data_IF_714844764077
#
_entry.id   IF_714844764077
#
_cell.length_a   1.000
_cell.length_b   1.000
_cell.length_c   1.000
_cell.angle_alpha   90.00
_cell.angle_beta   90.00
_cell.angle_gamma   90.00
#
_symmetry.space_group_name_H-M   'P 1'
#
loop_
_entity.id
_entity.type
_entity.pdbx_description
1 polymer ?
#
# COMPACT_ATOMS: atom_id res chain seq x y z
N UNK A 1 -49.10 39.83 -13.28
CA UNK A 1 -48.09 39.67 -12.86
C UNK A 1 -47.73 37.78 -12.89
N UNK A 2 -46.40 37.83 -14.14
CA UNK A 2 -46.29 36.32 -14.51
C UNK A 2 -44.90 35.78 -13.61
N UNK A 3 -45.22 34.98 -12.64
CA UNK A 3 -43.78 34.44 -11.77
C UNK A 3 -43.72 33.68 -13.27
N UNK A 4 -42.40 33.62 -13.57
CA UNK A 4 -41.86 32.47 -14.43
C UNK A 4 -40.86 31.76 -13.37
N UNK A 5 -41.42 30.46 -13.26
CA UNK A 5 -40.02 29.28 -12.78
C UNK A 5 -39.54 29.08 -13.16
N UNK A 6 -37.77 29.51 -12.91
CA UNK A 6 -36.60 29.22 -13.47
C UNK A 6 -36.58 27.46 -13.87
N UNK A 7 -37.08 26.87 -14.28
CA UNK A 7 -36.78 25.46 -14.37
C UNK A 7 -34.98 25.19 -14.12
N UNK A 8 -34.60 24.69 -13.66
CA UNK A 8 -33.23 24.20 -13.45
C UNK A 8 -32.98 23.55 -14.60
N UNK A 9 -31.93 23.81 -15.90
CA UNK A 9 -31.94 22.31 -16.60
C UNK A 9 -31.60 21.14 -16.09
N UNK A 10 -32.49 20.38 -17.03
CA UNK A 10 -31.52 18.95 -16.48
C UNK A 10 -30.70 18.52 -16.28
N UNK A 11 -29.31 19.33 -17.14
CA UNK A 11 -27.96 19.24 -17.23
C UNK A 11 -27.61 19.75 -15.83
N UNK A 12 -28.15 20.49 -15.31
CA UNK A 12 -27.29 20.95 -13.57
C UNK A 12 -28.11 20.31 -12.86
N UNK A 13 -29.28 19.38 -13.05
CA UNK A 13 -28.79 18.41 -11.98
C UNK A 13 -28.39 16.91 -12.32
N UNK A 14 -28.57 16.42 -13.34
CA UNK A 14 -27.74 15.36 -13.42
C UNK A 14 -26.07 15.75 -13.27
N UNK A 15 -25.16 16.94 -13.27
CA UNK A 15 -24.39 17.44 -13.11
C UNK A 15 -24.17 17.33 -11.24
N UNK A 16 -24.73 18.49 -10.54
CA UNK A 16 -24.94 18.25 -9.11
C UNK A 16 -25.07 16.73 -8.89
N UNK A 17 -26.09 15.73 -8.85
CA UNK A 17 -25.66 14.32 -9.10
C UNK A 17 -24.63 13.64 -9.07
N UNK A 18 -23.87 13.84 -10.39
CA UNK A 18 -22.69 12.95 -10.77
C UNK A 18 -21.62 13.59 -9.56
N UNK A 19 -21.65 15.01 -9.12
CA UNK A 19 -20.57 15.64 -8.03
C UNK A 19 -20.66 14.62 -6.81
N UNK A 20 -22.24 14.77 -6.35
CA UNK A 20 -22.52 14.53 -4.88
C UNK A 20 -22.47 12.74 -5.22
N UNK A 21 -22.39 12.18 -6.14
CA UNK A 21 -21.73 10.65 -6.42
C UNK A 21 -20.27 10.52 -6.35
N UNK A 22 -19.84 11.17 -6.55
CA UNK A 22 -18.08 11.11 -6.44
C UNK A 22 -17.44 11.29 -5.38
N UNK A 23 -18.06 12.16 -4.42
CA UNK A 23 -17.81 13.13 -2.97
C UNK A 23 -17.85 11.75 -2.19
N UNK A 24 -19.23 11.08 -2.43
CA UNK A 24 -20.09 10.09 -1.73
C UNK A 24 -18.55 8.93 -1.51
N UNK A 25 -18.46 8.73 -3.15
CA UNK A 25 -16.95 7.53 -3.01
C UNK A 25 -16.02 7.85 -2.71
N UNK A 26 -15.39 9.00 -2.88
CA UNK A 26 -14.24 9.52 -2.07
C UNK A 26 -14.37 9.55 -0.19
N UNK A 27 -15.80 9.87 -0.11
CA UNK A 27 -15.90 9.83 1.18
C UNK A 27 -15.49 8.23 1.84
N UNK A 28 -16.30 7.12 1.17
CA UNK A 28 -15.94 6.41 1.43
C UNK A 28 -14.99 5.52 1.41
N UNK A 29 -14.14 5.44 0.32
CA UNK A 29 -12.67 4.83 0.56
C UNK A 29 -12.01 5.49 1.54
N UNK A 30 -12.27 7.13 1.90
CA UNK A 30 -11.02 7.58 2.66
C UNK A 30 -11.54 6.79 4.63
N UNK A 31 -12.73 6.31 4.60
CA UNK A 31 -13.01 5.66 5.68
C UNK A 31 -12.91 4.26 5.44
N UNK A 32 -12.83 3.74 4.84
CA UNK A 32 -12.31 2.16 4.29
C UNK A 32 -10.87 2.16 4.73
N UNK A 33 -10.25 3.12 4.05
CA UNK A 33 -8.84 3.03 3.83
C UNK A 33 -8.48 3.35 5.27
N UNK A 34 -8.80 4.42 6.16
CA UNK A 34 -8.72 4.30 7.87
C UNK A 34 -8.62 2.86 8.30
N UNK A 35 -9.79 2.38 7.95
CA UNK A 35 -10.22 0.85 8.90
C UNK A 35 -9.60 0.45 8.46
N UNK A 36 -9.13 0.14 7.51
CA UNK A 36 -8.04 -0.95 7.00
C UNK A 36 -6.41 -1.05 7.52
N UNK A 37 -6.03 0.24 7.43
CA UNK A 37 -4.84 0.68 8.24
C UNK A 37 -4.99 0.51 9.86
N UNK A 38 -5.96 0.76 10.34
CA UNK A 38 -6.44 0.67 12.07
C UNK A 38 -6.48 -0.83 11.87
N UNK A 39 -6.88 -1.58 11.36
CA UNK A 39 -7.06 -3.41 11.51
C UNK A 39 -5.76 -3.90 11.41
N UNK A 40 -4.55 -3.04 10.57
CA UNK A 40 -3.63 -3.71 10.25
C UNK A 40 -2.40 -3.57 11.31
N UNK A 41 -2.68 -2.21 11.92
CA UNK A 41 -2.07 -1.76 12.77
C UNK A 41 -2.14 -2.68 14.22
N UNK A 42 -3.53 -3.02 14.69
CA UNK A 42 -3.75 -3.99 15.89
C UNK A 42 -3.04 -5.21 15.18
N UNK A 43 -3.55 -5.74 14.36
CA UNK A 43 -2.84 -7.21 13.84
C UNK A 43 -1.08 -7.21 13.57
N UNK A 44 -0.60 -6.15 13.44
CA UNK A 44 0.46 -6.05 13.05
C UNK A 44 1.44 -6.89 14.03
N UNK A 45 1.15 -6.94 15.47
CA UNK A 45 2.20 -7.75 16.74
C UNK A 45 1.73 -8.97 16.41
N UNK A 46 0.61 -9.27 15.90
CA UNK A 46 0.04 -11.05 16.05
C UNK A 46 1.17 -11.45 14.57
N UNK A 47 1.21 -11.00 13.42
CA UNK A 47 1.99 -11.48 12.11
C UNK A 47 3.40 -11.56 12.62
N UNK A 48 3.97 -10.07 13.06
CA UNK A 48 5.47 -10.26 13.53
C UNK A 48 5.59 -11.63 14.32
N UNK A 49 5.03 -11.82 15.21
CA UNK A 49 5.22 -13.05 16.26
C UNK A 49 4.84 -14.29 15.44
N UNK A 50 4.28 -14.52 14.60
CA UNK A 50 3.59 -15.69 13.96
C UNK A 50 4.86 -16.01 12.63
N UNK A 51 5.33 -15.13 12.31
CA UNK A 51 6.15 -15.17 10.85
C UNK A 51 7.85 -14.93 11.71
N UNK A 52 7.87 -14.66 12.84
CA UNK A 52 9.53 -14.24 14.11
C UNK A 52 9.95 -12.97 12.62
N UNK A 53 9.23 -12.51 12.74
CA UNK A 53 9.97 -11.10 11.59
C UNK A 53 10.46 -10.18 12.49
N UNK A 54 11.25 -10.01 12.19
CA UNK A 54 11.37 -8.01 12.46
C UNK A 54 10.97 -6.82 12.65
N UNK A 55 10.18 -6.62 11.23
CA UNK A 55 9.47 -5.96 10.30
C UNK A 55 8.70 -6.01 9.53
N UNK A 56 7.45 -5.09 9.60
CA UNK A 56 6.48 -5.13 8.62
C UNK A 56 6.14 -4.12 7.96
N UNK A 57 5.67 -3.74 6.92
CA UNK A 57 5.64 -2.45 5.95
C UNK A 57 3.89 -3.09 5.43
N UNK A 58 2.73 -2.20 5.81
CA UNK A 58 1.58 -2.52 4.80
C UNK A 58 1.51 -1.04 3.90
N UNK A 59 1.65 -1.34 2.63
CA UNK A 59 0.65 -0.70 1.71
C UNK A 59 -0.70 -0.51 1.42
N UNK A 60 -0.94 0.55 1.32
CA UNK A 60 -2.66 0.53 0.66
C UNK A 60 -2.73 0.83 -0.66
N UNK A 61 -3.65 0.44 -1.93
CA UNK A 61 -4.16 1.03 -2.54
C UNK A 61 -4.74 1.87 -2.90
N UNK A 62 -3.72 3.26 -3.65
CA UNK A 62 -4.29 4.59 -4.17
C UNK A 62 -4.44 4.20 -5.71
N UNK A 63 -6.16 4.00 -5.87
CA UNK A 63 -6.18 3.83 -7.58
C UNK A 63 -6.44 5.32 -7.85
N UNK A 64 -6.58 6.47 -7.42
CA UNK A 64 -6.31 7.59 -8.26
C UNK A 64 -5.42 7.95 -8.71
N UNK A 65 -3.94 7.69 -8.46
CA UNK A 65 -3.05 7.81 -8.94
C UNK A 65 -1.77 6.50 -9.22
N UNK A 66 -2.61 5.53 -9.21
CA UNK A 66 -2.10 4.14 -9.73
C UNK A 66 -0.82 3.69 -8.82
N UNK A 67 -0.88 3.95 -7.19
CA UNK A 67 0.06 4.21 -6.68
C UNK A 67 -0.26 3.03 -4.96
N UNK A 68 0.52 2.77 -4.68
CA UNK A 68 0.54 2.36 -3.28
C UNK A 68 1.29 3.00 -2.19
N UNK A 69 1.00 3.40 -0.82
CA UNK A 69 1.25 3.92 -0.43
C UNK A 69 1.53 3.23 1.51
N UNK A 70 2.20 3.70 2.20
CA UNK A 70 2.35 3.66 3.81
C UNK A 70 3.11 4.37 4.69
N UNK A 71 2.15 4.65 5.71
CA UNK A 71 2.67 5.58 6.60
C UNK A 71 3.37 4.76 7.72
N UNK A 72 4.27 5.74 8.20
CA UNK A 72 5.31 5.17 8.89
C UNK A 72 5.68 6.46 10.21
N UNK A 73 6.22 6.25 11.38
CA UNK A 73 6.15 7.32 12.84
C UNK A 73 7.82 7.41 12.39
N UNK A 74 8.27 8.60 11.87
CA UNK A 74 9.66 9.14 12.40
C UNK A 74 10.10 9.90 13.15
N UNK A 75 10.24 9.56 14.39
CA UNK A 75 9.75 10.38 16.13
C UNK A 75 8.86 10.82 16.02
N UNK A 76 8.39 12.27 15.64
CA UNK A 76 7.11 12.96 16.23
C UNK A 76 6.57 12.83 14.95
N UNK A 77 6.71 12.85 13.77
CA UNK A 77 6.31 13.04 12.27
C UNK A 77 5.63 11.82 11.57
N UNK A 78 5.01 11.85 11.43
CA UNK A 78 4.32 10.54 10.20
C UNK A 78 4.46 11.01 9.14
N UNK A 79 5.41 9.71 8.44
CA UNK A 79 5.68 10.29 6.72
C UNK A 79 5.41 8.92 6.34
N UNK A 80 4.81 9.70 4.81
CA UNK A 80 4.40 8.81 4.15
C UNK A 80 5.12 7.96 3.23
N UNK A 81 5.25 6.67 2.53
CA UNK A 81 5.94 6.13 1.50
C UNK A 81 5.01 6.34 0.05
N UNK A 82 5.01 6.60 -0.65
CA UNK A 82 4.22 6.53 -1.77
C UNK A 82 5.11 5.77 -3.37
N UNK A 83 5.23 4.49 -3.64
CA UNK A 83 5.51 3.39 -4.74
C UNK A 83 4.33 3.24 -5.55
N UNK A 84 4.96 3.77 -6.77
CA UNK A 84 4.48 3.14 -8.17
C UNK A 84 3.77 1.83 -8.51
N UNK A 85 2.43 1.51 -9.11
CA UNK A 85 2.42 0.11 -9.19
C UNK A 85 2.94 -0.37 -10.27
N UNK A 86 3.91 -0.84 -10.02
CA UNK A 86 4.89 -1.04 -11.95
C UNK A 86 6.08 -2.14 -11.21
N UNK A 87 6.61 -2.89 -12.64
CA UNK A 87 7.75 -3.55 -11.58
C UNK A 87 8.88 -3.38 -11.17
N UNK A 88 9.00 -1.49 -10.91
CA UNK A 88 10.48 -1.33 -10.66
C UNK A 88 10.88 -1.66 -9.36
N UNK A 89 9.79 -1.49 -8.34
CA UNK A 89 9.79 -2.26 -6.55
C UNK A 89 9.19 -3.49 -6.56
N UNK A 90 9.84 -3.93 -5.50
CA UNK A 90 9.32 -4.85 -4.62
C UNK A 90 7.43 -4.97 -4.31
N UNK A 91 7.30 -3.86 -3.69
CA UNK A 91 5.87 -3.68 -3.10
C UNK A 91 4.99 -3.48 -4.94
N UNK A 92 5.31 -2.70 -5.48
CA UNK A 92 5.01 -2.37 -6.67
C UNK A 92 4.43 -3.13 -7.85
N UNK A 93 5.73 -4.01 -7.87
CA UNK A 93 5.73 -5.58 -8.51
C UNK A 93 4.99 -6.50 -8.45
N UNK A 94 4.70 -6.74 -7.01
CA UNK A 94 3.45 -7.28 -5.99
C UNK A 94 2.08 -7.08 -6.23
N UNK A 95 1.97 -5.97 -6.20
CA UNK A 95 0.65 -4.51 -6.48
C UNK A 95 0.56 -4.89 -8.20
N UNK A 96 1.84 -4.98 -9.11
CA UNK A 96 1.42 -5.30 -9.87
C UNK A 96 0.77 -6.20 -10.94
N UNK A 97 1.51 -7.42 -10.43
CA UNK A 97 0.98 -8.95 -10.93
C UNK A 97 0.92 -9.23 -9.97
N UNK A 98 0.11 -9.53 -8.62
CA UNK A 98 -0.60 -9.86 -7.91
C UNK A 98 0.36 -11.19 -7.33
N UNK A 99 1.82 -11.49 -7.41
CA UNK A 99 2.34 -12.42 -7.32
C UNK A 99 2.87 -12.74 -5.88
N UNK A 100 3.19 -13.20 -5.22
CA UNK A 100 3.88 -13.43 -3.69
C UNK A 100 5.53 -14.03 -4.47
N UNK A 101 5.90 -12.85 -3.64
CA UNK A 101 7.65 -12.95 -3.64
C UNK A 101 7.68 -13.22 -2.51
N UNK A 102 9.04 -14.04 -2.13
CA UNK A 102 9.99 -14.58 -1.05
C UNK A 102 11.96 -14.37 -1.73
N UNK A 103 11.57 -13.27 -1.31
CA UNK A 103 13.43 -13.08 -1.24
C UNK A 103 14.39 -12.84 -0.03
N UNK A 104 15.29 -13.54 -0.35
CA UNK A 104 15.90 -14.39 0.56
C UNK A 104 17.24 -13.36 0.86
N UNK A 105 17.93 -12.23 -0.24
CA UNK A 105 18.95 -11.09 -0.37
C UNK A 105 18.21 -10.13 -1.19
N UNK A 106 17.37 -8.50 -0.54
CA UNK A 106 17.30 -7.90 -1.26
C UNK A 106 18.64 -7.12 -1.94
N UNK A 107 19.67 -7.09 -1.63
CA UNK A 107 20.72 -6.45 -2.30
C UNK A 107 21.37 -7.65 -3.38
N UNK A 108 20.84 -8.98 -3.42
CA UNK A 108 21.15 -9.69 -4.23
C UNK A 108 20.79 -9.24 -5.62
N UNK A 109 21.03 -8.28 -6.79
CA UNK A 109 20.69 -7.89 -7.98
C UNK A 109 19.90 -9.30 -9.06
N UNK A 110 20.99 -10.23 -8.50
CA UNK A 110 20.56 -11.25 -9.50
C UNK A 110 19.54 -12.34 -9.27
N UNK A 111 19.08 -12.10 -7.79
CA UNK A 111 17.80 -12.92 -7.34
C UNK A 111 16.94 -11.60 -8.07
N UNK A 112 16.54 -10.29 -7.53
CA UNK A 112 15.73 -9.58 -8.13
C UNK A 112 15.41 -10.00 -9.33
N UNK A 113 16.32 -9.90 -10.81
CA UNK A 113 16.25 -9.89 -11.90
C UNK A 113 16.04 -11.03 -12.35
N UNK A 114 16.00 -12.05 -11.56
CA UNK A 114 15.09 -13.58 -12.29
C UNK A 114 13.57 -13.42 -11.83
N UNK A 115 12.74 -12.48 -11.08
CA UNK A 115 11.81 -12.10 -10.98
C UNK A 115 11.13 -11.36 -12.00
N UNK A 116 12.20 -10.11 -12.43
CA UNK A 116 11.79 -9.26 -13.52
C UNK A 116 12.83 -8.55 -13.03
N UNK A 117 13.39 -8.21 -14.81
CA UNK A 117 14.27 -7.49 -15.58
C UNK A 117 14.63 -5.93 -14.97
N UNK A 118 13.26 -5.72 -14.42
CA UNK A 118 13.39 -4.08 -14.47
C UNK A 118 13.28 -4.31 -12.31
N UNK A 119 12.96 -4.90 -11.64
CA UNK A 119 12.85 -5.40 -10.84
C UNK A 119 14.17 -4.99 -9.73
N UNK A 120 14.19 -4.08 -8.69
CA UNK A 120 15.39 -3.26 -7.67
C UNK A 120 14.96 -3.32 -6.30
N UNK A 121 15.87 -2.98 -5.50
CA UNK A 121 16.03 -3.04 -4.14
C UNK A 121 15.81 -1.57 -3.82
N UNK A 122 15.43 -0.30 -3.06
CA UNK A 122 15.86 1.41 -2.91
C UNK A 122 16.51 0.53 -1.49
N UNK A 123 17.67 1.01 -1.04
CA UNK A 123 18.19 0.90 -0.09
C UNK A 123 18.19 2.48 0.69
N UNK A 124 17.75 3.57 -0.06
CA UNK A 124 17.22 4.77 1.08
C UNK A 124 17.13 4.41 2.20
N UNK A 125 15.95 3.66 2.20
CA UNK A 125 15.45 3.91 3.58
C UNK A 125 16.12 3.26 4.43
N UNK A 126 16.88 1.89 4.16
CA UNK A 126 17.52 1.25 5.23
C UNK A 126 18.65 2.06 5.74
N UNK A 127 19.34 3.00 5.37
CA UNK A 127 20.22 4.24 5.12
C UNK A 127 19.88 5.16 5.95
N UNK A 128 18.42 5.65 6.14
CA UNK A 128 17.76 6.32 6.85
C UNK A 128 17.31 5.78 8.00
N UNK A 129 16.76 4.64 8.10
CA UNK A 129 16.23 4.46 9.40
C UNK A 129 17.34 3.17 10.44
N UNK A 130 18.44 3.53 9.44
CA UNK A 130 19.25 2.25 10.19
C UNK A 130 18.92 0.53 10.33
N UNK A 131 17.99 0.34 9.20
CA UNK A 131 17.59 -1.33 9.59
C UNK A 131 17.58 -1.73 8.06
N UNK A 132 18.64 -2.71 8.82
CA UNK A 132 19.06 -3.32 7.03
C UNK A 132 18.18 -4.20 6.47
N UNK A 133 17.40 -4.06 5.64
CA UNK A 133 16.50 -5.03 5.44
C UNK A 133 17.09 -6.19 4.18
N UNK A 134 16.73 -7.43 4.63
CA UNK A 134 17.75 -8.28 3.48
C UNK A 134 16.40 -9.37 3.32
N UNK A 135 16.02 -10.00 4.00
CA UNK A 135 15.06 -10.65 3.50
C UNK A 135 13.49 -10.53 3.64
N UNK A 136 12.63 -10.69 2.34
CA UNK A 136 11.57 -9.73 1.88
C UNK A 136 10.27 -10.86 1.64
N UNK A 137 9.61 -11.11 2.09
CA UNK A 137 8.15 -11.84 2.02
C UNK A 137 6.88 -10.58 1.75
N UNK A 138 6.87 -10.57 0.55
CA UNK A 138 5.73 -9.95 -0.01
C UNK A 138 4.35 -10.32 -0.30
N UNK A 139 3.22 -10.20 -0.59
CA UNK A 139 2.13 -10.67 -0.40
C UNK A 139 1.10 -9.45 -0.74
N UNK A 140 0.07 -9.16 -1.85
CA UNK A 140 -0.64 -8.74 -2.13
C UNK A 140 -2.50 -8.98 -1.39
N UNK A 141 -2.40 -7.99 -0.88
CA UNK A 141 -4.00 -8.33 0.23
C UNK A 141 -4.88 -7.63 -0.63
N UNK A 142 -6.31 -8.61 -0.79
CA UNK A 142 -7.31 -8.52 -1.58
C UNK A 142 -8.41 -8.60 -0.46
N UNK A 143 -9.39 -8.20 -1.02
CA UNK A 143 -11.02 -8.05 -0.62
C UNK A 143 -11.66 -8.36 -1.72
N UNK A 144 -12.59 -9.62 -1.56
CA UNK A 144 -13.02 -9.92 -2.76
C UNK A 144 -11.89 -9.98 -3.79
N UNK A 145 -12.34 -9.69 -5.08
CA UNK A 145 -11.14 -9.41 -6.42
C UNK A 145 -10.68 -8.35 -6.80
N UNK A 146 -10.93 -7.50 -5.17
CA UNK A 146 -10.03 -6.07 -5.61
C UNK A 146 -8.75 -6.22 -4.16
N UNK A 147 -7.95 -5.53 -5.61
CA UNK A 147 -6.44 -6.07 -4.61
C UNK A 147 -6.46 -4.32 -3.42
N UNK A 148 -6.37 -4.29 -2.18
CA UNK A 148 -6.73 -3.56 -1.45
C UNK A 148 -5.25 -3.18 -0.42
N UNK A 149 -4.40 -3.68 -0.91
CA UNK A 149 -2.87 -2.87 -0.47
C UNK A 149 -1.75 -4.55 -0.62
N UNK A 150 -0.42 -4.07 -0.31
CA UNK A 150 0.53 -4.88 -0.16
C UNK A 150 1.07 -5.07 1.53
N UNK A 151 1.39 -5.99 1.75
CA UNK A 151 2.29 -6.34 2.74
C UNK A 151 3.31 -6.88 2.64
N UNK A 152 4.44 -6.20 2.98
CA UNK A 152 6.07 -6.62 3.14
C UNK A 152 6.31 -7.32 4.74
N UNK A 153 6.73 -8.60 4.46
CA UNK A 153 7.38 -8.96 5.97
C UNK A 153 8.97 -9.04 6.03
N UNK A 154 9.61 -8.11 6.64
CA UNK A 154 10.72 -8.07 6.54
C UNK A 154 12.05 -8.53 7.36
N UNK A 155 12.74 -9.80 7.42
CA UNK A 155 14.02 -9.88 8.17
C UNK A 155 13.43 -10.97 8.90
N UNK A 156 13.86 -12.38 8.84
CA UNK A 156 13.54 -13.74 10.12
C UNK A 156 14.26 -12.96 11.25
N UNK A 157 14.02 -13.10 12.12
CA UNK A 157 14.55 -13.32 13.42
C UNK A 157 14.98 -14.41 13.66
N UNK A 158 16.35 -14.59 13.92
CA UNK A 158 17.02 -15.71 14.39
C UNK A 158 16.32 -15.79 15.68
N UNK A 159 16.04 -16.45 16.52
CA UNK A 159 16.11 -17.01 18.08
C UNK A 159 17.63 -16.99 18.38
N UNK A 160 17.45 -15.87 19.84
CA UNK A 160 19.07 -15.99 20.26
C UNK A 160 19.56 -17.66 20.18
N UNK A 161 20.40 -18.52 19.24
CA UNK A 161 21.22 -19.34 19.41
C UNK A 161 21.27 -19.85 21.18
N UNK A 162 20.70 -20.11 21.93
CA UNK A 162 21.59 -21.05 22.73
C UNK A 162 22.08 -22.55 22.33
#
# INVERSE_FOLDING_TARGET
>A
MSFAFKTESSDSIDEKLRIRKSLQEITNRIHAARNIAHILVEVKDGILELFHAASITIYVVDKLHNEIYSMFLAGTQIKEIRVPISNQSIAGYVANTYNIVNISNAYNQKELKALDFELTFDSSWDKKTGFRTKQILAAPIFYKDQLMGVIQILNKKYGDGK
#
